data_IF_211130289210
#
_entry.id   IF_211130289210
#
_cell.length_a   1.000
_cell.length_b   1.000
_cell.length_c   1.000
_cell.angle_alpha   90.00
_cell.angle_beta   90.00
_cell.angle_gamma   90.00
#
_symmetry.space_group_name_H-M   'P 1'
#
loop_
_entity.id
_entity.type
_entity.pdbx_description
1 polymer ?
#
# COMPACT_ATOMS: atom_id res chain seq x y z
N UNK A 1 -29.93 32.76 -2.44
CA UNK A 1 -29.70 33.07 -0.81
C UNK A 1 -28.55 32.33 -0.82
N UNK A 2 -27.71 33.55 -0.20
CA UNK A 2 -26.10 33.16 0.00
C UNK A 2 -25.89 32.13 1.37
N UNK A 3 -27.19 31.87 1.97
CA UNK A 3 -26.54 31.40 3.52
C UNK A 3 -26.69 29.74 3.04
N UNK A 4 -27.82 29.30 2.51
CA UNK A 4 -28.14 28.34 1.58
C UNK A 4 -26.76 27.24 0.71
N UNK A 5 -26.03 28.71 0.22
CA UNK A 5 -24.67 28.39 -0.09
C UNK A 5 -23.53 27.64 0.93
N UNK A 6 -23.72 28.84 1.58
CA UNK A 6 -22.57 28.87 2.63
C UNK A 6 -22.97 27.25 3.81
N UNK A 7 -24.50 27.09 4.17
CA UNK A 7 -24.68 25.73 4.38
C UNK A 7 -24.56 24.49 4.01
N UNK A 8 -24.34 24.46 2.93
CA UNK A 8 -24.04 23.26 1.87
C UNK A 8 -22.77 22.97 1.71
N UNK A 9 -21.38 23.81 1.59
CA UNK A 9 -20.40 23.92 1.76
C UNK A 9 -19.88 23.28 3.12
N UNK A 10 -20.70 23.58 4.18
CA UNK A 10 -20.01 23.00 5.30
C UNK A 10 -20.32 21.68 5.75
N UNK A 11 -21.85 21.27 4.83
CA UNK A 11 -22.10 19.84 4.79
C UNK A 11 -21.37 19.45 4.28
N UNK A 12 -20.90 19.75 2.73
CA UNK A 12 -19.74 18.88 1.92
C UNK A 12 -18.74 18.99 2.57
N UNK A 13 -18.20 19.83 3.24
CA UNK A 13 -16.77 19.45 4.29
C UNK A 13 -16.94 18.59 4.97
N UNK A 14 -18.12 18.72 6.08
CA UNK A 14 -18.41 17.15 7.08
C UNK A 14 -17.73 16.43 6.15
N UNK A 15 -18.94 16.54 5.18
CA UNK A 15 -18.74 14.55 4.55
C UNK A 15 -17.37 14.25 4.07
N UNK A 16 -16.66 15.24 3.51
CA UNK A 16 -15.12 14.57 3.23
C UNK A 16 -14.38 14.44 4.04
N UNK A 17 -15.03 14.84 5.32
CA UNK A 17 -14.01 14.34 6.89
C UNK A 17 -14.45 13.48 7.32
N UNK A 18 -15.42 13.17 7.20
CA UNK A 18 -16.32 11.27 7.67
C UNK A 18 -15.54 10.40 6.94
N UNK A 19 -15.60 10.35 5.49
CA UNK A 19 -14.68 9.71 4.86
C UNK A 19 -13.73 9.75 4.61
N UNK A 20 -12.74 10.68 5.20
CA UNK A 20 -11.33 10.69 5.59
C UNK A 20 -11.01 9.78 6.54
N UNK A 21 -11.89 9.35 7.97
CA UNK A 21 -11.58 8.90 9.11
C UNK A 21 -12.53 7.48 8.26
N UNK A 22 -13.35 7.30 8.03
CA UNK A 22 -14.09 5.94 7.34
C UNK A 22 -12.95 5.42 6.86
N UNK A 23 -12.53 5.41 5.55
CA UNK A 23 -11.23 5.13 4.52
C UNK A 23 -10.13 4.89 5.46
N UNK A 24 -9.65 5.72 6.43
CA UNK A 24 -8.02 5.58 7.37
C UNK A 24 -8.26 4.17 8.18
N UNK A 25 -9.45 3.97 9.05
CA UNK A 25 -10.08 3.31 10.02
C UNK A 25 -10.17 1.68 9.15
N UNK A 26 -10.73 1.86 7.97
CA UNK A 26 -10.67 0.36 6.98
C UNK A 26 -9.56 0.24 6.78
N UNK A 27 -8.27 1.50 6.35
CA UNK A 27 -7.44 0.59 5.73
C UNK A 27 -6.21 0.31 6.42
N UNK A 28 -6.45 0.67 7.93
CA UNK A 28 -5.68 0.44 9.17
C UNK A 28 -5.75 -1.08 9.62
N UNK A 29 -7.27 -1.25 9.62
CA UNK A 29 -7.85 -2.40 10.06
C UNK A 29 -7.60 -3.47 9.05
N UNK A 30 -7.67 -3.20 7.59
CA UNK A 30 -7.01 -4.52 6.73
C UNK A 30 -5.62 -4.44 6.52
N UNK A 31 -4.53 -3.46 7.18
CA UNK A 31 -3.25 -3.60 7.69
C UNK A 31 -2.67 -4.42 8.66
N UNK A 32 -3.73 -4.16 9.55
CA UNK A 32 -3.53 -5.19 10.90
C UNK A 32 -3.94 -7.03 10.48
N UNK A 33 -4.98 -6.91 9.52
CA UNK A 33 -4.90 -7.89 9.44
C UNK A 33 -3.92 -8.42 8.60
N UNK A 34 -3.39 -7.97 7.53
CA UNK A 34 -2.45 -8.07 6.96
C UNK A 34 -1.28 -8.61 7.31
N UNK A 35 -0.88 -7.64 8.84
CA UNK A 35 0.08 -8.00 9.98
C UNK A 35 -0.34 -9.12 10.62
N UNK A 36 -1.05 -9.82 11.27
CA UNK A 36 -1.08 -10.69 11.71
C UNK A 36 -1.19 -12.21 10.44
N UNK A 37 -1.11 -12.16 9.54
CA UNK A 37 -0.91 -13.18 8.70
C UNK A 37 0.77 -13.21 8.23
N UNK A 38 1.56 -12.94 8.71
CA UNK A 38 3.17 -12.78 8.82
C UNK A 38 3.54 -13.36 10.50
N UNK A 39 2.53 -13.94 11.08
CA UNK A 39 3.04 -14.39 12.43
C UNK A 39 3.16 -15.59 12.95
N UNK A 40 2.58 -16.61 11.15
CA UNK A 40 2.34 -18.33 12.09
C UNK A 40 3.28 -18.47 10.69
N UNK A 41 4.34 -19.19 10.93
CA UNK A 41 5.30 -19.76 10.61
C UNK A 41 4.99 -21.26 11.24
N UNK A 42 4.09 -21.96 11.59
CA UNK A 42 3.48 -22.70 12.26
C UNK A 42 1.87 -22.83 13.24
N UNK A 43 1.29 -23.51 12.99
CA UNK A 43 -0.01 -23.96 13.54
C UNK A 43 -1.24 -23.25 12.69
N UNK A 44 -1.81 -23.39 11.84
CA UNK A 44 -3.49 -24.10 11.30
C UNK A 44 -4.38 -22.65 11.57
N UNK A 45 -5.41 -22.64 10.29
CA UNK A 45 -6.61 -22.07 9.90
C UNK A 45 -6.95 -20.65 10.44
N UNK A 46 -7.63 -19.87 9.73
CA UNK A 46 -8.11 -19.23 9.84
C UNK A 46 -8.41 -18.52 8.21
N UNK A 47 -9.26 -19.49 7.35
CA UNK A 47 -9.74 -18.73 5.90
C UNK A 47 -10.54 -18.17 5.92
N UNK A 48 -10.21 -16.65 6.50
CA UNK A 48 -11.33 -15.49 5.98
C UNK A 48 -11.48 -15.45 4.69
N UNK A 49 -12.82 -16.66 4.38
CA UNK A 49 -13.06 -16.01 2.88
C UNK A 49 -13.71 -14.60 2.67
N UNK A 50 -13.50 -13.62 2.37
CA UNK A 50 -14.61 -12.52 2.20
C UNK A 50 -14.87 -12.63 0.39
N UNK A 51 -16.14 -13.06 0.17
CA UNK A 51 -16.60 -13.26 -0.82
C UNK A 51 -17.55 -11.94 -0.94
N UNK A 52 -16.87 -10.71 -1.97
CA UNK A 52 -17.37 -10.09 -2.95
C UNK A 52 -16.45 -9.85 -3.25
N UNK A 53 -16.60 -10.27 -5.30
CA UNK A 53 -17.03 -9.96 -6.21
C UNK A 53 -16.43 -10.41 -7.19
N UNK A 54 -17.50 -11.30 -8.03
CA UNK A 54 -17.45 -11.83 -9.11
C UNK A 54 -17.06 -10.86 -10.31
N UNK A 55 -16.14 -10.48 -10.85
CA UNK A 55 -15.96 -10.79 -12.43
C UNK A 55 -14.55 -10.94 -13.04
N UNK A 56 -14.89 -11.65 -13.91
CA UNK A 56 -14.25 -12.70 -14.99
C UNK A 56 -12.74 -12.73 -15.31
N UNK A 57 -11.85 -13.71 -15.74
CA UNK A 57 -10.95 -13.48 -16.56
C UNK A 57 -9.80 -12.72 -16.19
N UNK A 58 -8.79 -13.91 -15.76
CA UNK A 58 -7.29 -13.74 -15.98
C UNK A 58 -6.77 -15.00 -15.27
N UNK A 59 -6.72 -16.16 -16.35
CA UNK A 59 -5.95 -17.60 -16.50
C UNK A 59 -4.49 -17.73 -15.70
N UNK A 60 -4.04 -17.05 -14.67
CA UNK A 60 -2.86 -17.48 -13.81
C UNK A 60 -2.94 -17.84 -13.20
N UNK A 61 -2.90 -19.02 -13.66
CA UNK A 61 -2.13 -20.40 -12.99
C UNK A 61 -1.98 -20.64 -11.51
N UNK A 62 -2.23 -21.13 -10.78
CA UNK A 62 -2.24 -21.51 -9.38
C UNK A 62 -0.47 -21.82 -9.25
N UNK A 63 0.28 -20.96 -8.81
CA UNK A 63 1.21 -20.64 -8.97
C UNK A 63 1.86 -19.63 -8.09
N UNK A 64 0.09 -19.15 -7.32
CA UNK A 64 0.24 -18.61 -5.38
C UNK A 64 0.34 -19.33 -5.10
N UNK A 65 1.60 -20.13 -4.87
CA UNK A 65 2.61 -21.21 -3.67
C UNK A 65 2.27 -20.35 -2.30
N UNK A 66 1.32 -20.70 -2.03
CA UNK A 66 0.83 -19.75 -0.10
C UNK A 66 2.19 -19.97 0.07
N UNK A 67 3.22 -18.75 0.43
CA UNK A 67 4.34 -19.07 1.08
C UNK A 67 4.62 -17.57 2.11
N UNK A 68 3.62 -17.03 2.70
CA UNK A 68 3.68 -16.22 4.25
C UNK A 68 3.47 -14.59 3.15
N UNK A 69 3.13 -14.11 2.45
CA UNK A 69 3.39 -12.85 1.94
C UNK A 69 1.80 -12.31 1.54
N UNK A 70 1.47 -11.43 1.66
CA UNK A 70 0.68 -10.51 1.16
C UNK A 70 0.54 -10.86 -0.66
N UNK A 71 -0.49 -10.91 -1.22
CA UNK A 71 -1.01 -11.24 -2.64
C UNK A 71 -0.41 -10.05 -3.21
N UNK A 72 -0.31 -9.82 -4.85
CA UNK A 72 0.32 -8.51 -5.07
C UNK A 72 -1.02 -8.17 -5.77
N UNK A 73 -2.00 -8.53 -5.84
CA UNK A 73 -3.44 -7.79 -6.12
C UNK A 73 -3.76 -7.59 -4.62
N UNK A 74 -3.50 -7.89 -3.64
CA UNK A 74 -3.96 -7.20 -2.07
C UNK A 74 -3.00 -5.84 -2.33
N UNK A 75 -1.68 -6.29 -2.13
CA UNK A 75 -0.38 -4.50 -2.43
C UNK A 75 -1.24 -3.99 -3.01
N UNK A 76 -1.74 -4.18 -4.42
CA UNK A 76 -2.23 -2.72 -5.17
C UNK A 76 -3.20 -2.18 -4.42
N UNK A 77 -4.16 -3.05 -4.16
CA UNK A 77 -5.42 -2.38 -3.46
C UNK A 77 -5.14 -0.88 -2.25
N UNK A 78 -4.18 -1.86 -1.71
CA UNK A 78 -3.82 -1.07 -0.22
C UNK A 78 -3.29 0.02 -0.80
N UNK A 79 -2.74 0.42 -1.91
CA UNK A 79 -1.49 1.49 -2.45
C UNK A 79 -3.06 1.97 -3.68
N UNK A 80 -3.71 1.86 -3.86
CA UNK A 80 -4.68 2.74 -4.46
C UNK A 80 -5.50 3.37 -3.13
N UNK A 81 -6.06 2.70 -2.53
CA UNK A 81 -6.70 2.94 -1.00
C UNK A 81 -6.18 4.06 -0.44
N UNK A 82 -5.12 4.00 -0.22
CA UNK A 82 -4.01 4.55 0.55
C UNK A 82 -3.89 6.51 -0.31
N UNK A 83 -4.14 6.48 -1.69
CA UNK A 83 -3.68 7.39 -2.68
C UNK A 83 -4.78 8.37 -2.20
N UNK A 84 -6.29 7.14 -2.60
CA UNK A 84 -7.70 8.07 -2.39
C UNK A 84 -7.55 8.51 -1.44
N UNK A 85 -6.96 8.58 0.06
CA UNK A 85 -7.23 8.88 1.13
C UNK A 85 -6.29 10.65 1.09
N UNK A 86 -4.92 10.33 0.65
CA UNK A 86 -4.24 11.06 0.43
C UNK A 86 -4.44 12.43 -0.94
N UNK A 87 -5.40 11.99 -1.81
CA UNK A 87 -6.27 13.23 -2.53
C UNK A 87 -7.35 13.59 -2.33
N UNK A 88 -7.95 13.18 -1.51
CA UNK A 88 -9.01 13.63 -0.53
C UNK A 88 -8.45 14.43 0.65
N UNK A 89 -7.69 14.30 1.75
CA UNK A 89 -7.45 14.73 2.44
C UNK A 89 -6.22 16.29 1.81
N UNK A 90 -5.71 16.25 0.63
CA UNK A 90 -5.14 17.13 -0.37
C UNK A 90 -6.60 18.42 -0.84
N UNK A 91 -7.63 17.70 -1.04
CA UNK A 91 -8.77 18.24 -1.78
C UNK A 91 -9.15 19.09 -0.53
N UNK A 92 -9.25 19.02 0.92
CA UNK A 92 -9.70 19.05 1.90
C UNK A 92 -8.67 20.62 2.54
N UNK A 93 -7.59 20.16 2.07
CA UNK A 93 -6.58 21.24 2.43
C UNK A 93 -5.76 20.62 3.82
N UNK A 94 -4.47 20.39 3.45
CA UNK A 94 -3.36 19.76 4.79
C UNK A 94 -3.15 20.53 5.85
N UNK A 95 -3.78 22.07 5.92
CA UNK A 95 -3.27 23.09 7.10
C UNK A 95 -4.82 23.04 7.90
N UNK A 96 -5.78 21.98 7.46
CA UNK A 96 -7.03 21.74 8.36
C UNK A 96 -6.72 20.80 9.55
N UNK A 97 -7.16 21.59 10.67
CA UNK A 97 -6.81 20.86 11.87
C UNK A 97 -7.07 19.50 12.73
N UNK A 98 -8.29 19.14 11.77
CA UNK A 98 -8.70 17.53 11.18
C UNK A 98 -7.74 16.80 10.58
N UNK A 99 -6.89 17.53 9.60
CA UNK A 99 -6.19 16.91 8.76
C UNK A 99 -4.68 16.58 9.41
N UNK A 100 -4.72 18.11 10.09
CA UNK A 100 -3.72 17.73 11.20
C UNK A 100 -2.92 16.38 11.87
N UNK A 101 -4.12 16.45 13.09
CA UNK A 101 -4.50 15.39 13.74
C UNK A 101 -4.59 13.86 12.92
N UNK A 102 -4.76 13.80 11.64
CA UNK A 102 -4.94 12.44 11.08
C UNK A 102 -3.58 12.01 10.23
N UNK A 103 -2.21 13.09 10.30
CA UNK A 103 -0.99 12.81 9.65
C UNK A 103 -0.36 11.80 10.47
N UNK A 104 -0.46 11.48 11.64
CA UNK A 104 0.16 10.22 12.35
C UNK A 104 -0.51 8.83 11.64
N UNK A 105 -1.47 9.22 11.72
CA UNK A 105 -2.00 7.79 10.82
C UNK A 105 -1.94 7.24 9.33
N UNK A 106 -1.66 8.66 8.97
CA UNK A 106 -1.59 8.37 7.79
C UNK A 106 -0.02 8.27 7.18
N UNK A 107 0.53 8.40 8.28
CA UNK A 107 2.09 8.24 8.05
C UNK A 107 2.56 6.85 8.36
N UNK A 108 1.65 6.36 9.61
CA UNK A 108 1.70 4.80 10.13
C UNK A 108 1.06 3.69 9.04
N UNK A 109 0.29 4.19 7.77
CA UNK A 109 -0.20 2.94 6.87
C UNK A 109 0.51 3.19 5.97
N UNK A 110 1.41 4.18 5.61
CA UNK A 110 1.75 4.06 4.32
C UNK A 110 3.31 3.92 4.98
N UNK A 111 3.41 3.83 6.02
CA UNK A 111 5.30 3.10 6.43
C UNK A 111 4.39 1.53 6.31
N UNK A 112 3.89 1.25 6.63
CA UNK A 112 3.28 -0.23 7.08
C UNK A 112 3.08 -0.52 4.83
N UNK A 113 2.68 -0.15 4.68
CA UNK A 113 2.36 -0.51 2.92
C UNK A 113 3.82 -0.77 2.60
N UNK A 114 4.87 0.43 2.51
CA UNK A 114 5.87 0.13 2.44
C UNK A 114 6.91 -0.72 2.40
N UNK A 115 6.74 -1.52 4.15
CA UNK A 115 7.32 -2.40 4.57
C UNK A 115 6.64 -3.71 4.09
N UNK A 116 5.69 -3.99 3.97
CA UNK A 116 4.99 -5.05 3.12
C UNK A 116 5.19 -5.32 1.79
N UNK A 117 5.30 -3.71 0.79
CA UNK A 117 5.49 -3.69 -0.35
C UNK A 117 7.41 -4.41 -0.35
N UNK A 118 8.52 -3.95 0.90
CA UNK A 118 9.58 -4.36 0.81
C UNK A 118 9.65 -5.81 0.87
N UNK A 119 8.73 -6.52 1.66
CA UNK A 119 9.46 -7.76 2.17
C UNK A 119 8.63 -8.92 1.24
N UNK A 120 7.76 -8.28 0.04
CA UNK A 120 7.40 -8.91 -0.99
C UNK A 120 8.64 -9.13 -1.58
N UNK A 121 8.92 -7.64 -1.95
CA UNK A 121 10.15 -7.89 -2.98
C UNK A 121 11.37 -8.82 -2.59
N UNK A 122 11.69 -9.01 -1.03
CA UNK A 122 12.63 -10.00 -0.65
C UNK A 122 12.39 -11.34 -0.71
N UNK A 123 11.14 -11.69 -0.34
CA UNK A 123 10.43 -13.11 -0.89
C UNK A 123 10.78 -13.26 -2.23
N UNK A 124 10.46 -12.46 -3.44
CA UNK A 124 9.94 -13.21 -4.42
C UNK A 124 11.73 -12.60 -5.37
N UNK A 125 12.60 -12.15 -4.86
CA UNK A 125 14.12 -11.76 -5.52
C UNK A 125 15.01 -13.30 -5.03
N UNK A 126 14.41 -13.80 -3.84
CA UNK A 126 15.09 -15.29 -3.78
C UNK A 126 14.63 -16.18 -4.90
N UNK A 127 13.07 -16.03 -5.38
CA UNK A 127 12.67 -17.09 -6.48
C UNK A 127 13.45 -17.21 -7.53
N UNK A 128 14.22 -16.22 -7.46
CA UNK A 128 15.01 -16.48 -9.37
C UNK A 128 14.07 -16.63 -10.40
N UNK A 129 14.17 -16.88 -11.11
CA UNK A 129 13.48 -17.42 -12.58
C UNK A 129 11.88 -17.03 -12.69
N UNK A 130 11.68 -17.98 -11.51
CA UNK A 130 10.29 -18.34 -11.33
C UNK A 130 8.81 -17.37 -10.61
N UNK A 131 10.02 -16.63 -10.05
CA UNK A 131 9.81 -15.27 -9.34
C UNK A 131 9.53 -14.05 -10.22
N UNK A 132 10.29 -14.19 -11.06
CA UNK A 132 10.31 -12.69 -11.93
C UNK A 132 9.20 -11.73 -12.24
N UNK A 133 8.05 -12.62 -12.99
CA UNK A 133 6.51 -11.85 -13.36
C UNK A 133 6.53 -11.02 -12.01
N UNK A 134 6.17 -11.71 -10.77
CA UNK A 134 5.96 -11.08 -9.39
C UNK A 134 6.57 -10.79 -9.05
N UNK A 135 7.94 -10.41 -9.08
CA UNK A 135 8.96 -9.27 -9.10
C UNK A 135 8.91 -7.85 -9.74
N UNK A 136 8.20 -8.12 -10.80
CA UNK A 136 8.25 -6.95 -12.21
C UNK A 136 6.51 -6.33 -11.03
N UNK A 137 5.84 -6.95 -11.18
CA UNK A 137 4.45 -6.55 -10.66
C UNK A 137 4.86 -6.17 -9.62
N UNK A 138 5.43 -6.43 -8.63
CA UNK A 138 5.66 -5.48 -7.07
C UNK A 138 6.55 -4.50 -7.07
N UNK A 139 7.45 -4.53 -8.23
CA UNK A 139 8.71 -3.12 -8.08
C UNK A 139 7.47 -2.22 -9.04
N UNK A 140 6.71 -2.63 -9.85
CA UNK A 140 5.65 -1.58 -10.53
C UNK A 140 5.06 -0.90 -9.75
N UNK A 141 4.31 -1.79 -8.47
CA UNK A 141 3.74 -1.08 -7.42
C UNK A 141 4.08 -0.12 -6.66
N UNK A 142 5.74 -0.32 -5.84
CA UNK A 142 6.27 0.23 -5.37
C UNK A 142 6.83 1.07 -5.87
N UNK A 143 7.18 1.06 -7.47
CA UNK A 143 7.53 2.59 -8.11
C UNK A 143 6.07 3.41 -8.21
N UNK A 144 4.84 3.12 -8.75
CA UNK A 144 3.59 3.88 -8.01
C UNK A 144 3.06 4.72 -6.85
N UNK A 145 3.34 4.16 -5.67
CA UNK A 145 2.90 4.45 -4.47
C UNK A 145 4.49 5.68 -4.08
N UNK A 146 5.84 5.20 -4.58
CA UNK A 146 7.12 6.05 -4.16
C UNK A 146 7.40 7.22 -5.43
N UNK A 147 6.68 7.66 -6.42
CA UNK A 147 6.47 8.52 -7.11
C UNK A 147 5.82 9.41 -6.99
N UNK A 148 4.88 9.41 -6.32
CA UNK A 148 3.70 10.46 -6.03
C UNK A 148 4.30 10.48 -4.16
N UNK A 149 5.29 10.17 -3.37
CA UNK A 149 6.29 10.30 -2.33
C UNK A 149 6.92 11.68 -2.49
N UNK A 150 7.75 11.78 -3.43
CA UNK A 150 8.81 13.19 -4.22
C UNK A 150 7.51 14.37 -4.25
N UNK A 151 6.66 14.35 -4.56
CA UNK A 151 5.06 15.44 -4.69
C UNK A 151 5.41 16.01 -3.11
N UNK A 152 5.76 15.11 -2.34
CA UNK A 152 5.51 15.53 -0.87
C UNK A 152 6.85 16.06 0.16
N UNK A 153 7.24 16.96 0.45
CA UNK A 153 8.29 16.91 0.93
C UNK A 153 8.60 17.26 2.40
N UNK A 154 8.46 15.93 2.81
CA UNK A 154 9.43 15.44 3.81
C UNK A 154 9.64 13.84 3.66
N UNK A 155 11.05 13.86 3.56
CA UNK A 155 11.79 12.34 3.10
C UNK A 155 12.42 12.08 1.93
N UNK A 156 12.14 12.78 0.65
CA UNK A 156 13.04 12.52 -0.48
C UNK A 156 14.05 11.99 -0.57
N UNK A 157 15.04 12.65 0.58
CA UNK A 157 16.67 11.99 0.67
C UNK A 157 16.59 10.27 1.13
N UNK A 158 16.12 10.24 2.33
CA UNK A 158 16.38 8.76 3.13
C UNK A 158 15.49 7.78 2.17
N UNK A 159 14.63 7.84 1.47
CA UNK A 159 14.12 7.28 -0.02
C UNK A 159 14.46 6.65 -0.92
N UNK A 160 15.54 7.60 -1.35
CA UNK A 160 16.07 7.40 -2.81
C UNK A 160 17.00 6.24 -2.18
N UNK A 161 17.61 6.36 -0.97
CA UNK A 161 18.84 5.32 -0.41
C UNK A 161 18.30 4.06 -0.08
N UNK A 162 16.68 3.82 -0.21
CA UNK A 162 16.63 2.18 0.23
C UNK A 162 16.29 2.23 -1.23
N UNK A 163 15.83 2.42 -2.16
CA UNK A 163 15.28 2.46 -3.34
C UNK A 163 17.02 1.65 -4.47
N UNK A 164 17.56 2.28 -4.17
CA UNK A 164 19.36 2.82 -4.42
C UNK A 164 19.99 1.42 -4.14
N UNK A 165 19.58 1.30 -2.65
CA UNK A 165 20.05 -0.26 -1.98
C UNK A 165 19.74 -1.59 -2.54
N UNK A 166 18.01 -1.44 -2.42
CA UNK A 166 17.51 -2.69 -3.11
C UNK A 166 17.62 -2.96 -4.44
N UNK A 167 17.67 -1.61 -5.15
CA UNK A 167 18.42 -2.46 -6.61
C UNK A 167 19.75 -2.69 -6.78
N UNK A 168 20.66 -2.07 -5.80
CA UNK A 168 21.78 -2.63 -5.89
C UNK A 168 22.02 -4.01 -5.29
N UNK A 169 21.77 -4.50 -4.05
CA UNK A 169 21.44 -5.51 -3.74
C UNK A 169 20.92 -6.70 -4.51
N UNK A 170 19.74 -6.27 -5.50
CA UNK A 170 19.22 -7.24 -6.59
C UNK A 170 19.95 -7.53 -8.05
N UNK A 171 20.57 -5.87 -8.25
CA UNK A 171 21.96 -6.21 -9.23
C UNK A 171 23.18 -6.84 -8.54
N UNK A 172 23.62 -6.75 -7.68
CA UNK A 172 25.26 -7.53 -6.77
C UNK A 172 24.57 -8.76 -6.94
N UNK A 173 23.47 -9.61 -6.91
CA UNK A 173 22.92 -10.92 -6.31
C UNK A 173 23.03 -11.70 -8.13
N UNK A 174 22.67 -10.78 -9.19
CA UNK A 174 23.28 -10.84 -10.59
C UNK A 174 24.70 -11.72 -10.99
N UNK A 175 25.68 -10.61 -10.14
CA UNK A 175 27.08 -11.03 -10.01
C UNK A 175 27.65 -12.35 -9.66
N UNK A 176 27.07 -13.00 -8.67
CA UNK A 176 27.42 -13.73 -7.59
C UNK A 176 26.54 -15.41 -8.23
N UNK A 177 25.81 -15.24 -9.34
CA UNK A 177 24.81 -15.99 -9.85
C UNK A 177 25.73 -16.57 -10.80
N UNK A 178 26.20 -15.89 -11.62
CA UNK A 178 27.70 -15.56 -13.01
C UNK A 178 28.60 -16.41 -13.04
N UNK A 179 29.13 -17.18 -11.88
CA UNK A 179 30.07 -17.85 -11.42
C UNK A 179 30.46 -19.05 -11.70
#
# INVERSE_FOLDING_TARGET
CWEKRGVSREIALGRKLLEVDERLEELEDRLMVASLGRTVNGSQEDSWSDSEDEDVEDEELAVDGAVGGTSTKKLQRLVVDCRQVEALTESIGKGHPFIIAQQSRIIRVRNTILLDLSTALKQTAVMGESGKTRLIRILSIYREFGANAEAHGVGVQNRKNYYRDALEKILLNRVTISK
#
